data_IF_691716282392
#
_entry.id   IF_691716282392
#
_cell.length_a   1.000
_cell.length_b   1.000
_cell.length_c   1.000
_cell.angle_alpha   90.00
_cell.angle_beta   90.00
_cell.angle_gamma   90.00
#
_symmetry.space_group_name_H-M   'P 1'
#
loop_
_entity.id
_entity.type
_entity.pdbx_description
1 polymer ?
#
# COMPACT_ATOMS: atom_id res chain seq x y z
N UNK A 1 -15.23 23.35 14.18
CA UNK A 1 -15.44 23.60 12.88
C UNK A 1 -15.80 22.85 12.09
N UNK A 2 -16.51 23.71 11.04
CA UNK A 2 -17.07 22.87 10.15
C UNK A 2 -16.30 21.72 9.39
N UNK A 3 -16.73 20.38 9.74
CA UNK A 3 -16.51 19.37 9.26
C UNK A 3 -17.09 19.67 7.54
N UNK A 4 -16.50 20.38 6.76
CA UNK A 4 -16.83 19.84 5.45
C UNK A 4 -17.08 18.69 4.72
N UNK A 5 -18.17 18.23 5.05
CA UNK A 5 -18.17 16.81 4.39
C UNK A 5 -17.17 15.98 3.70
N UNK A 6 -16.50 14.98 4.13
CA UNK A 6 -15.59 14.22 3.31
C UNK A 6 -16.45 13.57 2.29
N UNK A 7 -16.14 13.65 1.45
CA UNK A 7 -16.31 12.46 0.02
C UNK A 7 -15.83 11.42 -0.70
N UNK A 8 -16.16 10.38 -0.62
CA UNK A 8 -15.75 9.22 -0.93
C UNK A 8 -14.71 9.30 -2.36
N UNK A 9 -13.77 8.53 -2.67
CA UNK A 9 -13.85 8.92 -4.24
C UNK A 9 -13.75 7.31 -4.84
N UNK A 10 -13.86 7.03 -6.14
CA UNK A 10 -13.86 5.69 -6.38
C UNK A 10 -12.35 5.78 -6.76
N UNK A 11 -11.69 4.46 -6.75
CA UNK A 11 -10.31 3.91 -6.28
C UNK A 11 -10.76 2.94 -7.64
N UNK A 12 -9.51 2.54 -8.03
CA UNK A 12 -9.23 1.34 -8.79
C UNK A 12 -8.52 0.36 -7.76
N UNK A 13 -8.39 -1.05 -7.29
CA UNK A 13 -7.79 -2.06 -7.12
C UNK A 13 -6.73 -2.80 -7.73
N UNK A 14 -5.82 -3.67 -7.46
CA UNK A 14 -5.64 -4.67 -7.36
C UNK A 14 -5.17 -5.45 -6.20
N UNK A 15 -6.00 -6.78 -6.27
CA UNK A 15 -5.54 -7.90 -5.60
C UNK A 15 -5.17 -9.14 -6.01
N UNK A 16 -4.74 -10.21 -5.64
CA UNK A 16 -3.92 -11.23 -5.37
C UNK A 16 -4.93 -12.61 -4.78
N UNK A 17 -5.58 -13.36 -5.62
CA UNK A 17 -5.92 -14.96 -4.84
C UNK A 17 -5.19 -15.08 -4.00
N UNK A 18 -5.75 -15.55 -2.42
CA UNK A 18 -4.70 -16.49 -1.83
C UNK A 18 -4.74 -17.43 -2.07
N UNK A 19 -5.14 -18.40 -3.19
CA UNK A 19 -4.92 -19.99 -3.39
C UNK A 19 -3.78 -20.63 -2.83
N UNK A 20 -2.44 -20.25 -3.06
CA UNK A 20 -1.85 -20.45 -2.49
C UNK A 20 -0.89 -19.77 -1.19
N UNK A 21 -1.34 -18.99 -0.63
CA UNK A 21 -0.98 -18.24 0.87
C UNK A 21 -0.74 -19.43 2.36
N UNK A 22 0.46 -19.07 2.23
CA UNK A 22 1.20 -19.54 3.39
C UNK A 22 2.45 -18.92 3.82
N UNK A 23 2.70 -19.49 5.19
CA UNK A 23 3.70 -18.81 6.15
C UNK A 23 5.04 -20.05 6.07
N UNK A 24 5.72 -20.27 4.85
CA UNK A 24 6.66 -21.42 4.91
C UNK A 24 7.91 -20.76 4.76
N UNK A 25 8.39 -19.80 4.92
CA UNK A 25 9.45 -19.18 5.02
C UNK A 25 9.29 -17.69 5.83
N UNK A 26 10.23 -17.32 6.80
CA UNK A 26 10.37 -15.70 7.31
C UNK A 26 11.84 -14.97 6.92
N UNK A 27 10.75 -13.76 6.18
CA UNK A 27 11.53 -12.78 5.79
C UNK A 27 11.25 -11.30 5.94
N UNK A 28 10.32 -11.05 7.51
CA UNK A 28 10.29 -10.14 8.37
C UNK A 28 10.13 -10.55 9.81
N UNK A 29 9.90 -9.64 10.95
CA UNK A 29 9.45 -10.16 12.39
C UNK A 29 8.42 -11.02 12.71
N UNK A 30 7.24 -10.86 11.86
CA UNK A 30 5.97 -10.82 12.21
C UNK A 30 5.51 -12.81 11.76
N UNK A 31 6.76 -13.32 10.68
CA UNK A 31 6.38 -14.66 10.47
C UNK A 31 6.61 -15.55 11.00
N UNK A 32 6.02 -16.36 11.74
CA UNK A 32 6.01 -17.36 12.38
C UNK A 32 5.81 -18.82 11.63
N UNK A 33 6.59 -19.50 11.05
CA UNK A 33 6.40 -20.79 10.17
C UNK A 33 5.90 -22.02 11.21
N UNK A 34 5.85 -21.85 12.52
CA UNK A 34 5.46 -23.01 13.27
C UNK A 34 3.75 -22.65 13.45
N UNK A 35 3.61 -21.70 13.15
CA UNK A 35 1.60 -21.59 13.29
C UNK A 35 1.25 -21.63 11.77
N UNK A 36 1.09 -22.49 11.81
CA UNK A 36 0.22 -22.82 10.24
C UNK A 36 -1.17 -21.86 10.13
N UNK A 37 -0.85 -21.32 8.33
CA UNK A 37 -2.60 -20.57 8.02
C UNK A 37 -3.52 -21.03 7.94
N UNK A 38 -4.49 -20.99 8.50
CA UNK A 38 -6.07 -21.60 8.05
C UNK A 38 -6.65 -20.97 6.44
N UNK A 39 -5.85 -21.90 5.35
CA UNK A 39 -5.99 -21.71 4.20
C UNK A 39 -7.78 -21.15 3.78
N UNK A 40 -8.46 -21.82 4.78
CA UNK A 40 -10.09 -21.31 4.11
C UNK A 40 -10.16 -20.14 4.85
N UNK A 41 -10.13 -19.93 5.98
CA UNK A 41 -10.52 -18.60 6.96
C UNK A 41 -9.97 -17.86 5.90
N UNK A 42 -8.79 -17.73 5.48
CA UNK A 42 -7.58 -16.81 4.55
C UNK A 42 -8.42 -16.68 3.45
N UNK A 43 -9.21 -17.03 2.67
CA UNK A 43 -9.56 -17.04 1.35
C UNK A 43 -11.16 -16.24 1.90
N UNK A 44 -11.73 -16.83 2.98
CA UNK A 44 -12.64 -15.91 3.64
C UNK A 44 -12.58 -14.72 4.10
N UNK A 45 -11.55 -14.29 4.46
CA UNK A 45 -11.19 -13.17 5.06
C UNK A 45 -10.48 -12.15 3.49
N UNK A 46 -9.85 -12.59 2.54
CA UNK A 46 -9.65 -11.78 1.41
C UNK A 46 -10.79 -11.33 0.30
N UNK A 47 -11.65 -12.20 0.73
CA UNK A 47 -12.88 -12.14 0.06
C UNK A 47 -14.07 -11.26 0.78
N UNK A 48 -13.59 -11.20 2.06
CA UNK A 48 -14.64 -10.33 2.53
C UNK A 48 -13.75 -8.53 2.70
N UNK A 49 -12.39 -9.16 2.38
CA UNK A 49 -12.12 -7.60 2.19
C UNK A 49 -12.32 -7.05 0.76
N UNK A 50 -12.56 -7.87 -0.20
CA UNK A 50 -12.71 -7.32 -1.70
C UNK A 50 -14.37 -7.40 -1.91
N UNK A 51 -15.16 -7.70 -1.08
CA UNK A 51 -16.26 -7.42 -1.04
C UNK A 51 -16.42 -6.13 -0.74
N UNK A 52 -15.88 -5.94 0.52
CA UNK A 52 -15.88 -4.48 1.23
C UNK A 52 -15.50 -3.17 -0.08
N UNK A 53 -14.62 -3.49 -0.20
CA UNK A 53 -14.00 -2.43 -1.51
C UNK A 53 -15.15 -2.24 -2.47
N UNK A 54 -15.90 -3.44 -3.06
CA UNK A 54 -16.51 -3.18 -4.19
C UNK A 54 -18.13 -2.64 -3.49
N UNK A 55 -18.55 -2.73 -2.50
CA UNK A 55 -19.87 -2.45 -1.64
C UNK A 55 -19.36 -0.93 -1.31
N UNK A 56 -18.35 -0.64 -1.28
CA UNK A 56 -17.96 0.82 -1.47
C UNK A 56 -18.13 2.07 -2.51
N UNK A 57 -18.16 0.80 -3.69
CA UNK A 57 -18.26 1.53 -5.01
C UNK A 57 -16.96 1.75 -6.12
N UNK A 58 -15.82 1.03 -5.36
CA UNK A 58 -14.58 0.57 -6.02
C UNK A 58 -14.67 -0.46 -6.46
N UNK A 59 -13.91 -0.51 -7.78
CA UNK A 59 -13.25 -1.48 -8.73
C UNK A 59 -11.84 -2.56 -8.48
N UNK A 60 -12.41 -3.47 -8.47
CA UNK A 60 -10.99 -4.43 -8.03
C UNK A 60 -11.15 -5.32 -8.91
N UNK A 61 -9.57 -5.22 -9.26
CA UNK A 61 -8.72 -6.64 -10.36
C UNK A 61 -8.55 -7.59 -9.49
N UNK A 62 -8.19 -8.97 -10.10
CA UNK A 62 -7.54 -9.80 -9.32
C UNK A 62 -6.87 -10.78 -10.08
N UNK A 63 -5.28 -10.78 -9.66
CA UNK A 63 -4.20 -11.78 -10.27
C UNK A 63 -4.96 -13.06 -9.64
N UNK A 64 -4.90 -13.82 -10.16
CA UNK A 64 -4.52 -15.44 -10.17
C UNK A 64 -3.39 -15.24 -9.15
N UNK A 65 -3.25 -16.41 -7.91
CA UNK A 65 -2.29 -17.03 -7.10
C UNK A 65 -1.22 -17.90 -7.83
N UNK A 66 -0.32 -17.71 -7.93
CA UNK A 66 0.87 -18.57 -8.41
C UNK A 66 1.34 -19.77 -7.48
N UNK A 67 1.58 -21.17 -8.31
CA UNK A 67 2.25 -21.88 -6.96
C UNK A 67 3.86 -22.06 -6.51
N UNK A 68 3.40 -21.72 -5.62
CA UNK A 68 4.98 -21.46 -4.55
C UNK A 68 5.68 -19.88 -4.72
N UNK A 69 4.71 -19.19 -4.72
CA UNK A 69 4.83 -17.41 -4.73
C UNK A 69 3.58 -17.37 -3.64
N UNK A 70 3.45 -17.82 -2.58
CA UNK A 70 2.49 -17.77 -1.42
C UNK A 70 2.18 -15.97 -1.01
N UNK A 71 3.49 -15.15 -0.73
CA UNK A 71 3.39 -13.63 -0.65
C UNK A 71 2.93 -12.87 -2.04
N UNK A 72 2.23 -13.33 -3.03
CA UNK A 72 1.49 -12.73 -3.76
C UNK A 72 0.46 -11.89 -3.55
N UNK A 73 -0.30 -12.95 -2.54
CA UNK A 73 -1.82 -12.10 -2.05
C UNK A 73 -1.17 -10.52 -1.37
N UNK A 74 0.22 -10.17 -1.17
CA UNK A 74 0.32 -8.57 -0.99
C UNK A 74 0.55 -7.99 -2.40
N UNK A 75 -0.75 -7.58 -3.04
CA UNK A 75 -0.56 -7.21 -4.23
C UNK A 75 0.40 -6.18 -4.49
N UNK A 76 0.14 -5.24 -2.93
CA UNK A 76 1.03 -3.55 -3.26
C UNK A 76 2.37 -3.31 -3.59
N UNK A 77 3.35 -5.09 -3.22
CA UNK A 77 4.73 -5.05 -3.71
C UNK A 77 4.97 -4.96 -4.72
N UNK A 78 4.20 -5.42 -5.94
CA UNK A 78 4.55 -6.02 -6.97
C UNK A 78 4.79 -4.57 -8.25
N UNK A 79 4.33 -3.37 -7.87
CA UNK A 79 4.89 -2.39 -8.65
C UNK A 79 4.30 -1.09 -7.52
N UNK A 80 4.15 0.28 -8.41
CA UNK A 80 3.79 1.43 -8.12
C UNK A 80 3.14 2.01 -9.56
N UNK A 81 1.84 2.36 -9.45
CA UNK A 81 1.75 3.20 -10.35
C UNK A 81 0.91 4.97 -9.92
N UNK A 82 1.34 5.91 -11.25
CA UNK A 82 1.08 7.09 -10.77
C UNK A 82 0.99 7.78 -12.50
N UNK A 83 -0.67 8.12 -12.80
CA UNK A 83 -0.95 8.42 -13.72
C UNK A 83 -0.67 8.17 -14.52
N UNK A 84 -0.93 6.00 -14.91
CA UNK A 84 -0.68 5.71 -16.16
C UNK A 84 0.86 5.28 -16.26
N UNK A 85 1.57 5.30 -15.53
CA UNK A 85 3.07 5.11 -15.42
C UNK A 85 3.00 4.16 -14.52
N UNK A 86 3.82 3.37 -14.33
CA UNK A 86 4.17 2.25 -13.54
C UNK A 86 5.40 1.75 -13.37
N UNK A 87 5.85 1.88 -12.20
CA UNK A 87 7.21 1.48 -11.65
C UNK A 87 7.49 -0.37 -11.20
N UNK A 88 7.71 -0.83 -12.00
CA UNK A 88 8.37 -2.41 -11.50
C UNK A 88 8.59 -2.64 -9.95
N UNK A 89 8.42 -3.61 -9.70
CA UNK A 89 9.11 -3.84 -7.92
C UNK A 89 10.27 -5.11 -8.48
N UNK A 90 11.50 -4.48 -7.53
CA UNK A 90 12.86 -5.90 -7.84
C UNK A 90 12.77 -5.81 -6.32
N UNK A 91 11.92 -7.11 -5.80
CA UNK A 91 12.79 -7.72 -4.46
C UNK A 91 13.67 -7.81 -3.92
N UNK A 92 13.93 -7.52 -2.71
CA UNK A 92 14.83 -7.17 -2.02
C UNK A 92 15.31 -9.42 -1.80
N UNK A 93 13.95 -10.19 -1.57
CA UNK A 93 14.29 -11.34 -1.00
C UNK A 93 13.84 -12.53 -1.99
N UNK A 94 14.80 -13.39 -2.51
CA UNK A 94 14.56 -14.14 -3.91
C UNK A 94 13.77 -14.70 -3.59
N UNK A 95 13.04 -15.27 -2.50
CA UNK A 95 11.25 -16.06 -2.22
C UNK A 95 10.75 -15.17 -2.89
N UNK A 96 10.78 -13.93 -3.16
CA UNK A 96 9.74 -13.03 -3.66
C UNK A 96 9.92 -12.77 -5.07
N UNK A 97 11.16 -13.09 -5.87
CA UNK A 97 11.61 -12.65 -6.61
C UNK A 97 10.94 -12.67 -8.05
N UNK A 98 10.16 -14.15 -8.02
CA UNK A 98 9.30 -14.34 -9.27
C UNK A 98 7.72 -13.82 -9.31
N UNK A 99 7.76 -13.05 -8.11
CA UNK A 99 6.02 -12.07 -8.36
C UNK A 99 6.24 -11.23 -8.80
N UNK A 100 7.38 -10.71 -9.64
CA UNK A 100 7.45 -9.53 -10.38
C UNK A 100 7.23 -9.93 -11.47
N UNK A 101 7.10 -10.89 -12.30
CA UNK A 101 7.20 -11.20 -13.39
C UNK A 101 5.27 -11.20 -13.96
N UNK A 102 4.70 -12.20 -12.78
CA UNK A 102 3.05 -11.53 -12.75
C UNK A 102 2.85 -10.62 -12.64
N UNK A 103 2.98 -9.68 -12.03
CA UNK A 103 2.34 -8.22 -11.82
C UNK A 103 3.22 -7.92 -13.44
N UNK A 104 3.99 -7.77 -13.87
CA UNK A 104 4.68 -7.18 -15.11
C UNK A 104 3.91 -7.32 -16.33
N UNK A 105 3.23 -8.95 -16.36
CA UNK A 105 2.19 -9.28 -17.35
C UNK A 105 0.70 -8.68 -17.10
N UNK A 106 0.52 -8.45 -16.24
CA UNK A 106 -0.78 -7.59 -15.58
C UNK A 106 -0.33 -6.49 -16.48
N UNK A 107 0.19 -5.28 -15.86
CA UNK A 107 0.60 -4.12 -16.69
C UNK A 107 0.76 -4.30 -18.00
N UNK A 108 1.65 -5.16 -18.39
CA UNK A 108 1.60 -4.90 -20.45
C UNK A 108 0.10 -5.38 -20.64
N UNK A 109 -0.60 -6.27 -20.06
CA UNK A 109 -1.80 -6.54 -20.76
C UNK A 109 -2.86 -4.99 -20.77
N UNK A 110 -2.45 -4.08 -20.34
CA UNK A 110 -3.26 -2.92 -20.37
C UNK A 110 -2.68 -1.57 -21.39
N UNK A 111 -3.20 -0.69 -20.95
CA UNK A 111 -2.73 0.78 -21.19
C UNK A 111 -1.99 1.57 -20.61
N UNK A 112 -0.73 0.74 -20.18
CA UNK A 112 0.37 1.25 -18.91
C UNK A 112 1.71 1.23 -19.77
N UNK A 113 2.47 2.67 -19.02
CA UNK A 113 3.84 2.90 -19.56
C UNK A 113 4.38 1.92 -18.61
N UNK A 114 5.17 0.76 -18.31
CA UNK A 114 5.49 -0.24 -17.90
C UNK A 114 7.26 0.51 -17.38
N UNK A 115 7.94 0.42 -16.76
CA UNK A 115 9.44 0.90 -16.68
C UNK A 115 10.05 -0.54 -15.81
N UNK A 116 10.86 -1.05 -16.04
CA UNK A 116 11.32 -2.35 -15.18
C UNK A 116 12.48 -1.68 -14.70
N UNK A 117 11.90 -1.71 -13.23
CA UNK A 117 13.02 -1.77 -12.20
C UNK A 117 15.18 -1.63 -12.67
N UNK A 118 15.76 -0.79 -12.13
CA UNK A 118 17.37 -1.26 -12.05
C UNK A 118 17.44 -1.37 -10.36
N UNK A 119 16.91 -0.80 -9.65
CA UNK A 119 16.95 -1.07 -8.08
C UNK A 119 16.61 -1.60 -7.38
N UNK A 120 16.40 -2.15 -6.17
CA UNK A 120 15.97 -3.13 -5.35
C UNK A 120 14.60 -1.87 -4.52
N UNK A 121 13.74 -2.32 -4.99
CA UNK A 121 12.01 -1.69 -4.46
C UNK A 121 10.88 -2.86 -4.04
N UNK A 122 10.46 -2.56 -3.45
CA UNK A 122 8.90 -3.27 -2.90
C UNK A 122 7.95 -2.59 -3.75
N UNK A 123 7.91 -1.65 -4.22
CA UNK A 123 6.33 -1.09 -5.11
C UNK A 123 5.51 -0.27 -4.03
N UNK A 124 4.16 -0.19 -3.95
CA UNK A 124 3.29 0.35 -3.10
C UNK A 124 3.35 0.26 -1.39
N UNK A 125 4.12 -0.96 -1.24
CA UNK A 125 4.30 -1.03 0.28
C UNK A 125 5.36 -0.26 0.91
N UNK A 126 6.11 0.30 -0.19
CA UNK A 126 7.09 1.35 0.21
C UNK A 126 6.87 2.56 -0.22
N UNK A 127 5.96 2.89 -1.23
CA UNK A 127 5.48 4.09 -2.26
C UNK A 127 4.56 4.29 -1.81
N UNK A 128 4.26 5.64 -1.39
CA UNK A 128 2.59 6.40 -1.22
C UNK A 128 2.19 7.57 -1.72
N UNK A 129 1.40 7.64 -2.75
CA UNK A 129 1.52 8.66 -3.40
C UNK A 129 -0.01 9.85 -3.06
N UNK A 130 0.33 11.13 -2.87
CA UNK A 130 -0.48 12.16 -2.64
C UNK A 130 -0.31 12.90 -3.52
N UNK A 131 -2.19 12.96 -4.61
CA UNK A 131 -1.91 13.22 -6.09
C UNK A 131 -2.71 14.98 -5.66
N UNK A 132 -3.12 15.69 -4.89
CA UNK A 132 -2.87 17.28 -4.03
C UNK A 132 -2.27 17.43 -3.29
N UNK A 133 -1.10 16.44 -2.59
CA UNK A 133 -0.14 17.30 -1.70
C UNK A 133 1.05 17.99 -2.95
N UNK A 134 1.27 19.36 -2.72
CA UNK A 134 2.07 19.98 -3.55
C UNK A 134 2.34 19.97 -5.29
N UNK A 135 0.94 19.28 -5.39
CA UNK A 135 0.96 18.78 -7.11
C UNK A 135 1.67 17.69 -7.43
N UNK A 136 1.41 16.76 -6.29
CA UNK A 136 1.54 15.34 -6.86
C UNK A 136 3.23 15.24 -6.18
N UNK A 137 2.75 14.34 -5.05
CA UNK A 137 4.36 14.24 -4.48
C UNK A 137 3.83 12.51 -4.19
N UNK A 138 5.51 11.89 -4.28
CA UNK A 138 5.51 10.22 -3.77
C UNK A 138 6.27 10.63 -2.33
N UNK A 139 5.59 9.78 -1.16
CA UNK A 139 6.51 9.18 0.09
C UNK A 139 7.00 8.01 -0.29
N UNK A 140 8.60 7.91 0.20
CA UNK A 140 9.24 6.44 -0.35
C UNK A 140 10.29 6.28 1.11
N UNK A 141 9.53 4.79 1.62
CA UNK A 141 10.28 4.44 2.31
C UNK A 141 11.64 3.32 1.92
N UNK A 142 12.90 3.83 3.13
CA UNK A 142 14.28 3.04 2.87
C UNK A 142 14.31 2.61 4.71
N UNK A 143 15.12 1.59 4.24
CA UNK A 143 16.26 1.22 5.80
C UNK A 143 15.85 -0.39 5.72
N UNK A 144 14.91 -1.38 5.29
CA UNK A 144 14.98 -2.51 5.54
C UNK A 144 14.85 -3.23 3.81
N UNK A 145 14.25 -2.78 2.97
CA UNK A 145 13.70 -3.32 1.76
C UNK A 145 14.35 -2.58 0.45
N UNK A 146 13.18 -1.17 0.19
CA UNK A 146 13.66 -0.32 -0.85
C UNK A 146 15.16 -0.13 -0.64
N UNK A 147 15.73 -0.14 -1.91
CA UNK A 147 17.30 0.79 -1.88
C UNK A 147 17.09 2.18 -1.98
N UNK A 148 17.97 3.40 -1.13
CA UNK A 148 17.62 4.77 -1.37
C UNK A 148 17.51 5.05 -2.99
N UNK A 149 18.58 4.01 -3.78
CA UNK A 149 18.77 4.86 -4.91
C UNK A 149 17.86 4.75 -5.89
N UNK A 150 16.44 4.14 -5.69
CA UNK A 150 15.47 3.27 -6.26
C UNK A 150 14.21 4.47 -6.55
N UNK A 151 14.31 5.75 -5.08
CA UNK A 151 13.55 6.80 -5.00
C UNK A 151 14.00 8.16 -6.22
N UNK A 152 15.19 8.11 -6.52
CA UNK A 152 15.42 8.57 -7.74
C UNK A 152 14.98 8.00 -8.93
N UNK A 153 15.40 6.81 -9.37
CA UNK A 153 15.05 6.26 -10.53
C UNK A 153 13.20 5.84 -10.64
N UNK A 154 12.35 5.97 -9.41
CA UNK A 154 11.00 6.35 -9.01
C UNK A 154 10.50 7.59 -9.97
N UNK A 155 11.48 8.79 -9.13
CA UNK A 155 11.07 10.32 -9.82
C UNK A 155 11.36 10.46 -11.42
N UNK A 156 12.02 9.94 -11.61
CA UNK A 156 12.30 10.15 -13.03
C UNK A 156 11.37 9.15 -14.11
N UNK A 157 10.80 7.87 -13.55
CA UNK A 157 10.00 7.05 -13.99
C UNK A 157 8.52 8.04 -14.17
N UNK A 158 8.09 8.36 -12.50
CA UNK A 158 6.92 8.75 -12.40
C UNK A 158 6.70 10.19 -13.05
N UNK A 159 7.64 10.99 -13.05
CA UNK A 159 7.80 13.08 -13.04
C UNK A 159 7.03 13.42 -11.86
N UNK A 160 7.18 12.71 -10.59
CA UNK A 160 6.85 13.63 -9.61
C UNK A 160 8.14 13.31 -8.39
N UNK A 161 7.79 14.38 -7.39
CA UNK A 161 8.56 14.35 -6.74
C UNK A 161 8.61 13.20 -5.74
N UNK A 162 9.72 12.67 -5.49
CA UNK A 162 10.00 11.87 -4.53
C UNK A 162 10.58 11.92 -3.05
N UNK A 163 9.96 12.13 -1.86
CA UNK A 163 10.94 11.85 -0.73
C UNK A 163 10.83 10.90 0.06
N UNK A 164 12.07 10.92 0.70
CA UNK A 164 12.96 9.56 1.19
C UNK A 164 12.76 9.66 2.43
N UNK A 165 11.88 8.61 3.05
CA UNK A 165 12.08 8.38 4.75
C UNK A 165 12.40 7.28 5.18
N UNK A 166 13.08 7.56 6.14
CA UNK A 166 14.04 6.09 6.58
C UNK A 166 13.17 5.82 7.57
N UNK A 167 12.93 4.03 7.46
CA UNK A 167 12.72 3.43 8.17
C UNK A 167 13.69 2.67 9.41
N UNK A 168 13.71 2.93 10.91
CA UNK A 168 14.56 2.58 11.60
C UNK A 168 13.78 1.42 12.43
N UNK A 169 13.01 0.97 12.38
CA UNK A 169 12.65 -0.32 13.48
C UNK A 169 11.66 -1.45 12.66
N UNK A 170 12.86 -2.33 12.68
CA UNK A 170 12.11 -3.68 11.63
C UNK A 170 10.64 -4.15 11.96
N UNK A 171 10.32 -3.98 12.58
CA UNK A 171 8.74 -4.30 12.76
C UNK A 171 7.81 -3.89 11.94
N UNK A 172 8.66 -2.45 11.68
CA UNK A 172 7.83 -1.61 10.71
C UNK A 172 8.69 -1.56 9.07
N UNK A 173 9.05 -3.15 8.53
CA UNK A 173 10.34 -2.81 7.07
C UNK A 173 9.35 -2.07 6.08
N UNK A 174 7.83 -2.25 6.22
CA UNK A 174 7.95 -1.47 4.75
C UNK A 174 7.05 -0.17 5.37
N UNK A 175 6.91 1.10 4.21
CA UNK A 175 6.02 2.28 4.48
C UNK A 175 5.06 2.23 5.15
N UNK A 176 4.18 0.95 4.31
CA UNK A 176 2.72 1.14 4.67
C UNK A 176 2.01 0.56 5.88
N UNK A 177 3.17 -0.02 6.43
CA UNK A 177 3.39 -0.52 8.14
C UNK A 177 3.50 0.64 9.29
N UNK A 178 4.14 1.55 8.62
CA UNK A 178 4.32 2.90 9.32
C UNK A 178 3.52 4.22 9.09
N UNK A 179 3.04 4.63 7.69
CA UNK A 179 2.33 5.46 7.05
C UNK A 179 1.56 4.97 6.18
N UNK A 180 0.41 5.77 6.28
CA UNK A 180 -1.01 5.84 5.39
C UNK A 180 -1.10 6.93 5.00
N UNK A 181 -1.40 7.23 3.73
CA UNK A 181 -2.43 8.10 3.40
C UNK A 181 -4.00 7.86 3.51
N UNK A 182 -4.27 9.18 3.94
CA UNK A 182 -5.69 9.43 4.49
C UNK A 182 -6.68 9.98 3.50
N UNK A 183 -6.07 10.99 2.47
CA UNK A 183 -6.75 11.45 1.37
C UNK A 183 -5.64 11.98 0.13
N UNK A 184 -6.01 12.75 -0.81
CA UNK A 184 -5.01 13.49 -1.93
C UNK A 184 -4.01 14.59 -1.29
N UNK A 185 -4.16 14.18 0.25
CA UNK A 185 -3.43 15.59 0.94
C UNK A 185 -2.89 15.55 2.41
N UNK A 186 -3.63 14.56 3.24
CA UNK A 186 -3.40 13.77 4.08
C UNK A 186 -2.82 12.42 4.91
N UNK A 187 -2.16 12.49 5.61
CA UNK A 187 -1.56 11.14 5.97
C UNK A 187 -1.72 10.41 7.31
N UNK A 188 -1.64 9.95 7.71
CA UNK A 188 -1.55 8.87 9.13
C UNK A 188 -0.12 8.23 9.37
N UNK A 189 0.87 8.78 10.31
CA UNK A 189 1.86 7.74 10.42
C UNK A 189 2.87 7.65 12.11
N UNK A 190 3.14 6.68 12.22
CA UNK A 190 3.70 6.44 13.45
C UNK A 190 4.85 6.72 13.69
N UNK A 191 5.68 7.79 14.74
CA UNK A 191 6.79 8.20 14.58
C UNK A 191 8.06 8.12 14.12
N UNK A 192 7.89 7.06 15.80
CA UNK A 192 9.19 5.95 16.18
C UNK A 192 9.57 5.38 15.24
N UNK A 193 8.62 4.73 14.03
CA UNK A 193 9.15 4.32 12.68
C UNK A 193 10.03 4.52 12.30
N UNK A 194 10.08 6.35 12.49
CA UNK A 194 11.21 6.84 11.35
C UNK A 194 12.51 7.49 11.72
N UNK A 195 13.84 7.67 11.65
CA UNK A 195 14.57 8.54 11.44
C UNK A 195 14.36 9.81 12.45
N UNK A 196 15.33 10.62 13.38
CA UNK A 196 14.81 11.90 13.38
C UNK A 196 14.90 12.86 12.56
N UNK A 197 15.28 12.76 11.55
CA UNK A 197 14.90 13.83 10.23
C UNK A 197 13.76 13.20 9.03
N UNK A 198 13.48 11.95 9.49
CA UNK A 198 12.79 11.82 8.38
C UNK A 198 11.08 12.24 9.35
N UNK A 199 11.02 12.08 10.66
CA UNK A 199 10.27 12.64 11.37
C UNK A 199 10.09 14.02 11.16
N UNK A 200 11.10 15.09 11.27
CA UNK A 200 11.17 16.63 11.30
C UNK A 200 11.00 17.07 9.44
N UNK A 201 11.31 15.83 8.54
CA UNK A 201 10.61 16.32 7.49
C UNK A 201 9.01 16.12 7.23
N UNK A 202 8.60 14.55 8.12
CA UNK A 202 7.03 14.42 7.83
C UNK A 202 6.36 15.44 8.71
N UNK A 203 6.95 16.58 9.84
CA UNK A 203 5.91 17.15 10.71
C UNK A 203 5.90 18.17 10.17
N UNK A 204 7.23 18.87 9.26
CA UNK A 204 7.27 19.87 8.30
C UNK A 204 6.11 19.98 6.97
N UNK A 205 5.86 19.05 6.15
CA UNK A 205 5.33 18.36 5.46
C UNK A 205 3.74 18.23 5.75
N UNK A 206 3.36 17.60 6.47
CA UNK A 206 2.05 17.26 7.31
C UNK A 206 1.85 17.62 8.60
N UNK A 207 2.07 18.94 9.19
CA UNK A 207 1.51 19.46 10.52
C UNK A 207 0.20 18.82 11.34
N UNK A 208 -1.00 18.77 10.04
CA UNK A 208 -2.13 17.77 10.47
C UNK A 208 -2.63 16.46 10.14
N UNK A 209 -1.17 15.85 10.18
CA UNK A 209 -0.96 14.37 10.47
C UNK A 209 -1.93 13.93 11.60
N UNK A 210 -2.55 12.77 11.13
CA UNK A 210 -2.96 11.74 12.15
C UNK A 210 -2.10 10.60 12.39
N UNK A 211 -1.33 10.97 14.00
CA UNK A 211 -0.65 10.20 14.81
C UNK A 211 -0.86 9.07 15.12
N UNK A 212 -0.46 8.22 15.43
CA UNK A 212 -0.64 6.54 15.77
C UNK A 212 0.71 6.41 16.64
N UNK A 213 0.24 5.48 17.68
CA UNK A 213 1.28 4.89 18.65
C UNK A 213 1.89 3.35 18.37
N UNK A 214 2.21 3.17 19.02
CA UNK A 214 3.04 1.81 18.83
C UNK A 214 1.54 0.77 18.72
N UNK A 215 1.26 0.88 19.63
CA UNK A 215 0.09 0.56 19.81
C UNK A 215 -0.87 -0.38 18.55
N UNK A 216 -1.07 1.15 17.80
CA UNK A 216 -2.06 1.15 16.67
C UNK A 216 -0.87 0.39 15.45
N UNK A 217 0.11 0.82 15.51
CA UNK A 217 1.12 -0.03 14.60
C UNK A 217 0.85 -1.28 14.59
N UNK A 218 1.47 -1.98 15.90
CA UNK A 218 1.67 -2.87 16.14
C UNK A 218 0.02 -3.99 15.34
N UNK A 219 -0.80 -3.51 15.74
CA UNK A 219 -2.40 -3.88 14.92
C UNK A 219 -2.59 -3.82 13.88
N UNK A 220 -1.52 -3.38 12.78
CA UNK A 220 -1.30 -3.05 11.68
C UNK A 220 -2.57 -1.62 11.06
N UNK A 221 -2.86 -1.17 12.66
CA UNK A 221 -3.62 0.28 12.11
C UNK A 221 -3.14 0.87 10.99
N UNK A 222 -1.77 1.31 10.35
CA UNK A 222 -1.33 2.58 9.53
C UNK A 222 -1.63 1.31 8.09
N UNK A 223 -1.52 -0.21 8.02
CA UNK A 223 -1.39 -0.70 7.12
C UNK A 223 -3.27 -0.91 6.01
N UNK A 224 -3.72 0.57 6.17
CA UNK A 224 -5.16 0.76 6.17
C UNK A 224 -5.37 1.09 4.47
N UNK A 225 -6.18 1.08 3.88
CA UNK A 225 -6.64 1.93 2.63
C UNK A 225 -7.88 2.46 2.73
N UNK A 226 -7.57 4.03 2.15
CA UNK A 226 -8.67 5.03 2.14
C UNK A 226 -9.45 5.79 0.66
N UNK A 227 -10.65 6.04 0.84
CA UNK A 227 -10.87 6.30 -0.18
C UNK A 227 -11.28 7.84 -0.32
N UNK A 228 -10.71 8.69 0.90
CA UNK A 228 -10.73 10.11 1.75
C UNK A 228 -12.03 10.38 2.47
N UNK A 229 -13.60 9.25 2.23
CA UNK A 229 -14.07 9.44 3.70
C UNK A 229 -13.94 7.93 4.27
N UNK A 230 -13.93 6.80 3.91
CA UNK A 230 -13.93 5.84 4.51
C UNK A 230 -12.50 5.35 4.47
N UNK A 231 -12.42 4.44 5.90
CA UNK A 231 -10.83 4.28 6.12
C UNK A 231 -10.88 2.64 6.25
N UNK A 232 -10.61 1.64 5.65
CA UNK A 232 -10.75 0.52 5.57
C UNK A 232 -9.53 -0.27 6.72
N UNK A 233 -9.61 -0.74 7.57
CA UNK A 233 -8.33 -1.48 8.48
C UNK A 233 -8.65 -2.63 9.10
N UNK A 234 -7.54 -3.20 9.67
CA UNK A 234 -7.94 -4.19 10.69
C UNK A 234 -8.77 -3.90 11.84
N UNK A 235 -9.36 -5.09 12.16
CA UNK A 235 -10.18 -5.25 13.57
C UNK A 235 -9.89 -5.39 14.36
N UNK A 236 -8.45 -5.50 14.36
CA UNK A 236 -8.18 -5.11 15.82
C UNK A 236 -7.35 -4.25 16.38
N UNK A 237 -7.45 -3.21 14.85
CA UNK A 237 -6.82 -1.58 15.32
C UNK A 237 -7.85 -0.35 15.66
N UNK A 238 -8.71 -0.96 16.41
CA UNK A 238 -9.80 -0.31 17.13
C UNK A 238 -8.81 1.25 17.41
N UNK A 239 -8.15 1.49 18.15
CA UNK A 239 -7.60 2.65 18.46
C UNK A 239 -7.16 3.72 17.57
N UNK A 240 -6.47 2.87 16.27
CA UNK A 240 -6.90 3.59 15.05
C UNK A 240 -7.50 4.04 14.60
N UNK A 241 -8.35 3.20 14.48
CA UNK A 241 -10.11 3.64 14.06
C UNK A 241 -10.70 4.67 14.65
N UNK A 242 -10.47 5.00 16.43
CA UNK A 242 -11.37 6.05 16.95
C UNK A 242 -9.90 7.42 16.24
N UNK A 243 -9.05 7.22 15.87
CA UNK A 243 -8.14 8.56 15.92
C UNK A 243 -8.66 9.03 14.19
N UNK A 244 -8.69 8.33 13.46
CA UNK A 244 -9.09 8.25 12.09
C UNK A 244 -10.35 9.05 12.06
N UNK A 245 -11.44 8.39 12.83
CA UNK A 245 -12.88 9.05 13.06
C UNK A 245 -12.76 10.30 13.82
N UNK A 246 -11.80 10.31 14.98
CA UNK A 246 -11.69 11.87 15.44
C UNK A 246 -11.08 12.65 14.47
N UNK A 247 -10.80 12.85 13.15
CA UNK A 247 -9.95 13.27 12.01
C UNK A 247 -11.19 13.47 11.60
N UNK A 248 -12.12 13.35 11.07
CA UNK A 248 -13.96 13.00 10.28
C UNK A 248 -13.72 12.09 8.96
N UNK A 249 -12.94 10.97 9.63
CA UNK A 249 -13.14 10.03 8.10
C UNK A 249 -13.77 8.78 9.31
N UNK A 250 -14.54 7.86 8.17
CA UNK A 250 -15.73 6.69 8.35
C UNK A 250 -14.65 5.23 8.80
N UNK A 251 -14.33 4.84 9.58
CA UNK A 251 -13.60 3.97 9.72
C UNK A 251 -14.49 2.89 9.50
N UNK A 252 -13.60 1.57 8.77
CA UNK A 252 -14.23 0.23 8.30
C UNK A 252 -13.72 -0.87 8.72
N UNK A 253 -14.06 -1.42 9.59
CA UNK A 253 -13.33 -2.66 10.00
C UNK A 253 -13.44 -3.80 9.52
N UNK A 254 -12.16 -4.57 8.50
CA UNK A 254 -12.43 -5.82 8.06
C UNK A 254 -11.07 -7.17 8.78
N UNK A 255 -11.71 -8.06 8.96
CA UNK A 255 -11.41 -9.44 9.61
C UNK A 255 -10.07 -9.64 8.65
N UNK A 256 -8.54 -9.55 9.15
CA UNK A 256 -7.55 -10.02 8.15
C UNK A 256 -5.98 -11.08 9.46
N UNK A 257 -6.71 -11.80 9.83
CA UNK A 257 -5.81 -11.86 10.93
C UNK A 257 -4.72 -13.36 10.52
N UNK A 258 -5.34 -13.78 9.30
CA UNK A 258 -4.52 -15.23 8.77
C UNK A 258 -3.19 -14.11 7.69
N UNK A 259 -3.84 -13.04 7.14
CA UNK A 259 -3.19 -12.48 6.21
C UNK A 259 -1.62 -11.69 7.32
N UNK A 260 -2.34 -11.23 8.43
CA UNK A 260 -1.35 -10.77 9.42
C UNK A 260 -0.35 -11.59 9.89
N UNK A 261 -0.31 -13.09 9.29
CA UNK A 261 0.77 -13.94 9.84
C UNK A 261 1.86 -13.54 9.16
N UNK A 262 1.75 -13.30 7.68
CA UNK A 262 3.00 -13.12 6.85
C UNK A 262 2.94 -12.17 7.05
N UNK A 263 2.82 -10.76 8.06
CA UNK A 263 3.05 -9.86 8.32
C UNK A 263 2.45 -8.39 7.35
N UNK A 264 1.65 -8.95 6.28
CA UNK A 264 0.84 -7.49 5.91
C UNK A 264 -0.79 -7.57 6.37
N UNK A 265 -1.75 -6.87 5.80
CA UNK A 265 -2.86 -6.33 6.21
C UNK A 265 -3.50 -5.78 5.20
N UNK A 266 -4.62 -4.95 5.45
CA UNK A 266 -5.55 -4.52 4.79
C UNK A 266 -4.86 -3.57 3.16
N UNK A 267 -3.66 -2.59 3.79
CA UNK A 267 -2.96 -1.97 2.10
C UNK A 267 -1.83 -2.85 1.75
N UNK A 268 -1.02 -3.67 2.44
CA UNK A 268 -0.18 -4.86 1.49
C UNK A 268 -1.72 -5.50 0.79
N UNK A 269 -2.27 -6.36 1.09
CA UNK A 269 -3.36 -6.79 -0.01
C UNK A 269 -3.62 -5.69 -1.23
N UNK A 270 -3.83 -4.96 -1.17
CA UNK A 270 -4.30 -4.04 -2.61
C UNK A 270 -3.03 -2.94 -2.61
N UNK A 271 -2.93 -2.82 -3.99
CA UNK A 271 -2.50 -1.86 -4.48
C UNK A 271 -3.10 -0.77 -5.71
N UNK A 272 -3.33 0.30 -5.12
CA UNK A 272 -4.34 1.31 -6.04
C UNK A 272 -3.86 1.45 -7.57
N UNK A 273 -4.22 1.00 -8.66
CA UNK A 273 -4.74 1.33 -9.77
C UNK A 273 -4.68 2.96 -10.37
N UNK A 274 -3.68 3.82 -10.88
CA UNK A 274 -3.89 4.84 -11.02
C UNK A 274 -3.37 5.32 -12.44
N UNK A 275 -4.66 4.98 -13.22
CA UNK A 275 -4.70 4.96 -14.88
C UNK A 275 -4.03 6.41 -14.96
N UNK A 276 -3.82 6.53 -16.31
CA UNK A 276 -3.50 8.12 -16.24
C UNK A 276 -4.99 8.73 -17.20
N UNK A 277 -5.07 10.18 -16.93
CA UNK A 277 -6.21 10.84 -17.72
C UNK A 277 -6.34 10.41 -19.03
N UNK A 278 -7.31 9.67 -19.42
CA UNK A 278 -7.54 9.66 -20.96
C UNK A 278 -8.48 11.21 -21.10
N UNK A 279 -7.46 11.81 -21.91
CA UNK A 279 -7.76 13.42 -22.54
C UNK A 279 -8.84 12.75 -23.30
N UNK A 280 -10.01 13.33 -22.56
CA UNK A 280 -11.29 13.68 -23.31
C UNK A 280 -10.79 14.66 -24.46
N UNK A 281 -10.84 14.24 -25.48
CA UNK A 281 -10.22 15.40 -26.32
C UNK A 281 -9.55 14.51 -28.06
N UNK A 282 -9.01 13.58 -27.81
CA UNK A 282 -8.52 12.80 -29.32
C UNK A 282 -9.66 11.86 -30.00
N UNK A 283 -10.73 12.71 -30.06
CA UNK A 283 -11.35 12.01 -30.85
C UNK A 283 -10.89 12.00 -32.17
N UNK A 284 -11.24 11.23 -32.88
CA UNK A 284 -10.03 10.37 -34.45
C UNK A 284 -10.39 11.77 -35.17
N UNK A 285 -9.83 12.95 -35.39
CA UNK A 285 -9.95 13.70 -36.48
C UNK A 285 -8.96 13.26 -37.74
N UNK A 286 -9.35 13.51 -38.74
CA UNK A 286 -8.98 13.11 -40.10
C UNK A 286 -8.69 11.65 -40.58
#
# INVERSE_FOLDING_TARGET
>A
MNHSDRLPRNRTYLMCSPDHFTVEYAINPWMDTTAPVDATLAFRQWEMLRTTLADLGHTVHVLNGVPGLPDMVYAANGAFSVDGKVYGARFKFPQRAAEADAHQLFYASGEWSFASPGHVNEGEGDFAYLPEAYGGMVLAGYGFRTDPAAHAEAQEVLGRPVISLKLVDPAFYHLDTALAALDDRHIAYYPDAFSPASQRVLAQLFPDAVIADRHDAEAFGLNLVSDGRHVVLNTEAVAMGDKVRAAGYLPVHVELTELKRGGGSVKCAVAELRPGVLKAGEALGA
#
